data_IF_451192220065
#
_entry.id   IF_451192220065
#
_cell.length_a   1.000
_cell.length_b   1.000
_cell.length_c   1.000
_cell.angle_alpha   90.00
_cell.angle_beta   90.00
_cell.angle_gamma   90.00
#
_symmetry.space_group_name_H-M   'P 1'
#
loop_
_entity.id
_entity.type
_entity.pdbx_description
1 polymer ?
#
# COMPACT_ATOMS: atom_id res chain seq x y z
N UNK A 1 23.22 -8.77 18.99
CA UNK A 1 22.46 -8.32 17.93
C UNK A 1 21.40 -7.60 17.90
N UNK A 2 20.77 -6.47 17.42
CA UNK A 2 19.73 -5.79 17.55
C UNK A 2 18.86 -6.76 16.45
N UNK A 3 17.74 -6.63 16.92
CA UNK A 3 16.65 -7.17 16.13
C UNK A 3 15.76 -6.09 15.31
N UNK A 4 15.94 -6.32 14.00
CA UNK A 4 15.27 -5.35 13.38
C UNK A 4 13.81 -4.83 12.86
N UNK A 5 13.09 -3.86 13.06
CA UNK A 5 11.80 -3.67 13.26
C UNK A 5 11.36 -4.09 11.95
N UNK A 6 9.84 -4.54 11.92
CA UNK A 6 9.74 -5.47 10.82
C UNK A 6 7.69 -4.67 10.70
N UNK A 7 7.85 -3.45 9.65
CA UNK A 7 6.80 -2.75 9.09
C UNK A 7 6.04 -3.34 8.63
N UNK A 8 4.87 -3.03 8.48
CA UNK A 8 3.33 -3.64 7.27
C UNK A 8 3.34 -2.14 6.35
N UNK A 9 3.49 -2.22 5.58
CA UNK A 9 2.56 -1.12 4.31
C UNK A 9 1.70 -1.43 3.45
N UNK A 10 0.69 -0.95 4.15
CA UNK A 10 -0.41 -1.01 2.87
C UNK A 10 -1.63 0.14 3.18
N UNK A 11 -2.35 0.52 2.00
CA UNK A 11 -2.58 1.69 1.98
C UNK A 11 -3.85 1.73 0.65
N UNK A 12 -4.82 2.10 0.83
CA UNK A 12 -6.18 2.64 0.11
C UNK A 12 -6.68 4.01 -0.07
N UNK A 13 -6.75 4.29 -1.61
CA UNK A 13 -6.75 5.79 -1.56
C UNK A 13 -7.68 5.93 -2.69
N UNK A 14 -8.34 6.69 -2.55
CA UNK A 14 -9.57 7.17 -3.15
C UNK A 14 -10.48 8.59 -2.66
N UNK A 15 -9.79 9.41 -3.78
CA UNK A 15 -10.87 10.55 -3.64
C UNK A 15 -12.26 10.56 -4.19
N UNK A 16 -13.63 10.63 -3.13
CA UNK A 16 -15.21 10.03 -3.58
C UNK A 16 -15.20 10.95 -3.78
N UNK A 17 -16.33 11.34 -4.64
CA UNK A 17 -17.67 12.00 -5.25
C UNK A 17 -18.38 11.06 -5.54
N UNK A 18 -20.16 11.28 -4.59
CA UNK A 18 -20.96 10.69 -4.56
C UNK A 18 -21.87 10.79 -6.17
N UNK A 19 -21.72 11.51 -6.71
CA UNK A 19 -22.42 12.02 -7.85
C UNK A 19 -21.28 11.01 -8.95
N UNK A 20 -20.38 10.83 -9.05
CA UNK A 20 -19.53 10.21 -10.12
C UNK A 20 -20.31 8.24 -10.00
N UNK A 21 -19.78 8.05 -11.28
CA UNK A 21 -20.48 6.04 -11.14
C UNK A 21 -19.10 5.81 -10.09
N UNK A 22 -20.17 4.44 -9.68
CA UNK A 22 -19.40 3.72 -8.57
C UNK A 22 -17.93 3.36 -8.76
N UNK A 23 -16.65 2.95 -8.18
CA UNK A 23 -15.71 2.67 -8.48
C UNK A 23 -15.28 1.22 -8.23
N UNK A 24 -14.88 0.66 -8.90
CA UNK A 24 -15.04 -0.90 -9.30
C UNK A 24 -13.15 -1.17 -9.15
N UNK A 25 -13.13 -2.03 -8.88
CA UNK A 25 -11.78 -2.91 -8.85
C UNK A 25 -10.92 -2.63 -10.34
N UNK A 26 -11.62 -2.61 -11.28
CA UNK A 26 -10.92 -2.31 -12.52
C UNK A 26 -9.93 -0.95 -12.64
N UNK A 27 -11.08 0.31 -11.64
CA UNK A 27 -10.31 1.44 -11.56
C UNK A 27 -9.86 1.32 -10.70
N UNK A 28 -8.82 1.25 -9.83
CA UNK A 28 -8.17 0.70 -8.90
C UNK A 28 -6.88 0.29 -9.99
N UNK A 29 -7.23 -1.31 -10.77
CA UNK A 29 -5.98 -1.56 -11.35
C UNK A 29 -5.12 -0.67 -12.49
N UNK A 30 -6.37 -0.03 -13.05
CA UNK A 30 -5.80 1.00 -14.44
C UNK A 30 -5.11 2.40 -13.79
N UNK A 31 -5.44 2.34 -12.28
CA UNK A 31 -4.55 3.72 -11.42
C UNK A 31 -3.52 3.23 -11.08
N UNK A 32 -3.38 2.78 -9.90
CA UNK A 32 -2.53 2.25 -8.98
C UNK A 32 -2.89 0.55 -8.04
N UNK A 33 -2.10 -0.13 -8.53
CA UNK A 33 -2.38 -1.32 -8.09
C UNK A 33 -0.98 -2.04 -7.22
N UNK A 34 -0.45 -2.12 -6.82
CA UNK A 34 0.60 -2.17 -6.24
C UNK A 34 0.28 -3.84 -5.08
N UNK A 35 1.36 -4.91 -5.59
CA UNK A 35 1.34 -5.91 -4.69
C UNK A 35 2.29 -6.14 -4.07
N UNK A 36 2.65 -6.58 -2.57
CA UNK A 36 4.32 -7.06 -2.28
C UNK A 36 5.21 -6.28 -2.89
N UNK A 37 6.47 -6.80 -2.89
CA UNK A 37 7.92 -6.46 -3.44
C UNK A 37 7.52 -5.47 -4.10
N UNK A 38 6.97 -5.03 -5.07
CA UNK A 38 6.84 -4.37 -6.20
C UNK A 38 6.23 -2.98 -5.30
N UNK A 39 5.62 -3.03 -3.91
CA UNK A 39 5.46 -1.80 -3.22
C UNK A 39 6.89 -1.11 -2.97
N UNK A 40 7.96 -1.83 -2.59
CA UNK A 40 9.14 -2.21 -2.21
C UNK A 40 9.79 -1.00 -3.12
N UNK A 41 9.98 -1.86 -4.18
CA UNK A 41 11.41 -1.68 -5.76
C UNK A 41 10.19 0.12 -6.10
N UNK A 42 8.88 0.29 -6.21
CA UNK A 42 8.04 1.20 -6.94
C UNK A 42 8.62 2.69 -5.57
N UNK A 43 8.15 1.75 -4.67
CA UNK A 43 8.60 3.50 -3.76
C UNK A 43 9.67 4.24 -3.64
N UNK A 44 10.42 3.11 -3.90
CA UNK A 44 12.52 3.65 -3.62
C UNK A 44 12.75 3.98 -5.21
N UNK A 45 11.97 4.38 -6.16
CA UNK A 45 12.36 5.09 -7.26
C UNK A 45 12.15 6.57 -7.32
N UNK A 46 13.39 7.28 -8.13
CA UNK A 46 13.17 8.49 -7.75
C UNK A 46 11.84 9.11 -8.17
N UNK A 47 11.41 8.75 -9.49
CA UNK A 47 10.06 9.29 -9.79
C UNK A 47 8.95 8.11 -9.71
N UNK A 48 7.93 7.72 -8.43
CA UNK A 48 7.16 6.31 -8.42
C UNK A 48 6.09 6.49 -9.40
N UNK A 49 5.19 5.77 -9.41
CA UNK A 49 4.09 5.71 -9.68
C UNK A 49 2.85 5.20 -8.39
N UNK A 50 4.04 4.98 -7.72
CA UNK A 50 2.98 4.88 -6.63
C UNK A 50 2.54 5.96 -5.62
N UNK A 51 1.94 5.86 -4.35
CA UNK A 51 1.22 7.24 -4.00
C UNK A 51 2.25 7.90 -3.27
N UNK A 52 2.54 8.93 -3.17
CA UNK A 52 3.75 9.67 -2.91
C UNK A 52 4.09 9.79 -1.26
N UNK A 53 2.86 9.81 -0.38
CA UNK A 53 3.11 8.69 1.13
C UNK A 53 3.58 8.09 1.19
N UNK A 54 3.36 7.21 0.13
CA UNK A 54 4.42 5.60 0.29
C UNK A 54 5.79 6.09 -0.18
N UNK A 55 6.15 6.61 -0.72
CA UNK A 55 7.57 7.09 -0.89
C UNK A 55 8.13 7.86 0.00
N UNK A 56 7.14 8.78 0.50
CA UNK A 56 7.79 9.57 1.83
C UNK A 56 8.30 8.71 3.23
N UNK A 57 7.29 7.66 3.18
CA UNK A 57 7.25 6.94 4.28
C UNK A 57 8.37 5.98 4.03
N UNK A 58 8.84 5.63 3.17
CA UNK A 58 10.03 4.77 2.89
C UNK A 58 11.37 5.55 3.00
N UNK A 59 11.02 6.57 2.39
CA UNK A 59 12.67 7.58 2.28
C UNK A 59 12.79 7.93 4.12
N UNK A 60 11.86 8.32 4.78
CA UNK A 60 12.04 8.07 6.32
C UNK A 60 12.35 7.20 7.11
N UNK A 61 12.04 5.83 6.95
CA UNK A 61 12.03 4.77 7.19
C UNK A 61 13.51 4.32 6.97
N UNK A 62 13.91 4.70 5.97
CA UNK A 62 15.45 4.55 5.45
C UNK A 62 16.37 5.00 6.14
N UNK A 63 15.75 6.13 5.93
CA UNK A 63 16.90 7.56 6.59
C UNK A 63 16.84 7.30 8.42
N UNK A 64 15.73 7.14 9.12
CA UNK A 64 15.93 6.50 10.52
C UNK A 64 16.74 5.64 11.15
N UNK A 65 16.06 4.59 10.38
CA UNK A 65 17.09 3.52 10.86
C UNK A 65 18.46 3.23 10.20
N UNK A 66 18.76 4.19 9.72
CA UNK A 66 19.89 4.04 8.53
C UNK A 66 20.49 3.15 7.47
N UNK A 67 19.83 3.11 6.69
CA UNK A 67 19.37 2.27 5.34
C UNK A 67 18.58 1.35 5.26
N UNK A 68 18.26 1.13 3.47
CA UNK A 68 17.65 0.41 3.30
C UNK A 68 17.30 -0.97 3.68
N UNK A 69 18.76 -1.31 4.14
CA UNK A 69 18.39 -2.93 4.66
C UNK A 69 18.16 -3.22 6.21
N UNK A 70 18.13 -1.53 7.00
CA UNK A 70 18.08 -1.37 8.54
C UNK A 70 16.79 -1.66 9.31
N UNK A 71 15.63 -2.60 8.56
CA UNK A 71 14.48 -2.53 8.67
C UNK A 71 14.01 -3.38 7.62
N UNK A 72 12.64 -4.05 7.97
CA UNK A 72 12.37 -5.17 7.36
C UNK A 72 10.92 -4.26 7.27
N UNK A 73 10.64 -4.33 5.81
CA UNK A 73 9.43 -4.33 5.10
C UNK A 73 8.53 -4.81 4.84
N UNK A 74 7.27 -5.18 5.11
CA UNK A 74 6.17 -6.08 5.40
C UNK A 74 4.92 -5.44 4.00
N UNK A 75 5.89 -5.16 2.75
CA UNK A 75 4.59 -4.59 2.29
C UNK A 75 3.40 -5.72 1.38
N UNK A 76 1.84 -5.33 1.88
CA UNK A 76 0.56 -6.25 1.44
C UNK A 76 0.17 -5.43 0.05
N UNK A 77 -0.53 -4.71 0.35
CA UNK A 77 -1.56 -3.98 -1.14
C UNK A 77 -1.38 -2.53 -0.78
N UNK A 78 -1.30 -1.82 -1.43
CA UNK A 78 -1.26 -0.17 -1.90
C UNK A 78 -2.08 -0.26 -3.32
N UNK A 79 -2.93 0.22 -2.94
CA UNK A 79 -3.73 0.71 -4.44
C UNK A 79 -4.90 1.94 -3.98
N UNK A 80 -4.89 2.30 -5.44
CA UNK A 80 -5.47 3.82 -5.36
C UNK A 80 -6.14 3.61 -6.68
N UNK A 81 -7.18 4.96 -6.65
CA UNK A 81 -8.12 5.01 -7.49
C UNK A 81 -7.89 7.04 -8.57
N UNK A 82 -7.84 6.73 -9.47
CA UNK A 82 -8.61 8.45 -9.78
C UNK A 82 -9.78 8.67 -9.27
N UNK A 83 -9.92 9.95 -9.09
CA UNK A 83 -11.43 10.84 -8.56
C UNK A 83 -12.69 9.92 -9.18
N UNK A 84 -13.28 9.07 -8.44
CA UNK A 84 -14.32 8.91 -9.36
C UNK A 84 -15.66 8.35 -8.00
N UNK A 85 -16.06 7.48 -8.54
CA UNK A 85 -17.45 7.26 -7.32
C UNK A 85 -17.34 6.56 -6.11
N UNK A 86 -18.26 6.59 -5.28
CA UNK A 86 -17.93 5.22 -3.75
C UNK A 86 -17.49 4.16 -4.50
N UNK A 87 -16.18 4.12 -3.88
CA UNK A 87 -16.24 1.81 -3.96
C UNK A 87 -16.69 1.23 -4.00
N UNK A 88 -17.23 -0.03 -4.96
CA UNK A 88 -17.99 -0.64 -4.21
C UNK A 88 -17.92 -1.50 -3.23
N UNK A 89 -18.99 -1.73 -2.43
CA UNK A 89 -19.04 -2.19 -1.19
C UNK A 89 -18.01 -3.99 -1.13
N UNK A 90 -18.41 -4.42 -1.92
CA UNK A 90 -17.86 -6.03 -2.54
C UNK A 90 -16.54 -6.09 -2.60
N UNK A 91 -16.19 -5.25 -3.34
CA UNK A 91 -14.45 -4.79 -3.98
C UNK A 91 -13.71 -4.54 -2.55
N UNK A 92 -14.55 -3.64 -1.78
CA UNK A 92 -14.20 -2.76 -0.62
C UNK A 92 -13.48 -4.08 0.53
N UNK A 93 -14.83 -5.04 0.65
CA UNK A 93 -14.74 -6.28 1.27
C UNK A 93 -13.79 -7.17 0.66
N UNK A 94 -13.78 -7.58 -0.61
CA UNK A 94 -12.27 -8.19 -0.90
C UNK A 94 -11.28 -7.65 -0.65
N UNK A 95 -10.14 -6.28 -0.76
CA UNK A 95 -9.49 -5.96 -0.12
C UNK A 95 -9.30 -6.11 1.45
N UNK A 96 -10.30 -5.71 2.11
CA UNK A 96 -10.35 -5.75 3.63
C UNK A 96 -9.93 -7.64 3.96
N UNK A 97 -10.62 -8.68 2.82
CA UNK A 97 -10.57 -10.12 3.28
C UNK A 97 -8.65 -10.27 2.77
N UNK A 98 -8.79 -9.44 1.95
CA UNK A 98 -6.92 -10.18 1.50
C UNK A 98 -5.71 -9.18 2.31
N UNK A 99 -6.17 -8.51 2.75
CA UNK A 99 -5.40 -7.65 3.41
C UNK A 99 -5.43 -8.32 5.08
N UNK A 100 -6.53 -9.04 5.77
CA UNK A 100 -6.56 -9.56 6.93
C UNK A 100 -5.63 -11.46 6.57
N UNK A 101 -5.74 -11.84 5.50
CA UNK A 101 -5.27 -12.95 5.20
C UNK A 101 -4.00 -12.61 4.82
N UNK A 102 -3.27 -11.67 4.40
CA UNK A 102 -1.77 -11.89 4.51
C UNK A 102 -1.36 -11.40 5.83
N UNK A 103 -1.78 -10.52 6.76
CA UNK A 103 -1.71 -10.26 8.26
C UNK A 103 -1.56 -11.14 8.68
N UNK A 104 -2.64 -12.25 8.96
CA UNK A 104 -2.68 -13.84 9.65
C UNK A 104 -0.84 -14.14 8.97
N UNK A 105 -0.35 -15.06 7.65
CA UNK A 105 0.29 -14.86 7.46
C UNK A 105 1.49 -14.29 8.20
N UNK A 106 1.79 -12.93 7.87
CA UNK A 106 2.86 -12.60 9.11
C UNK A 106 3.08 -12.85 10.07
N UNK A 107 2.05 -13.40 10.92
CA UNK A 107 2.24 -13.16 12.69
C UNK A 107 2.80 -12.09 13.22
N UNK A 108 3.52 -12.03 14.21
CA UNK A 108 3.86 -10.42 14.43
C UNK A 108 4.71 -10.01 14.24
N UNK A 109 4.47 -7.98 14.08
CA UNK A 109 5.07 -7.33 13.21
C UNK A 109 4.84 -6.20 14.26
N UNK A 110 5.85 -5.04 13.95
CA UNK A 110 5.84 -4.05 15.14
C UNK A 110 5.32 -2.81 14.70
#
# INVERSE_FOLDING_TARGET
MIDKKRIVICGFNLESNRFAPPCSKKDFEESMYFSGIEISIEARKESPRIHLGVKGFYNIMDKWFGGVDSWIDEPILVIGSSPAGPVKEEFFLQFLGELERRLKKLGNVD
#
